data_IF_497847606618
#
_entry.id   IF_497847606618
#
_cell.length_a   1.000
_cell.length_b   1.000
_cell.length_c   1.000
_cell.angle_alpha   90.00
_cell.angle_beta   90.00
_cell.angle_gamma   90.00
#
_symmetry.space_group_name_H-M   'P 1'
#
loop_
_entity.id
_entity.type
_entity.pdbx_description
1 polymer ?
#
# COMPACT_ATOMS: atom_id res chain seq x y z
N UNK A 1 -20.31 -9.49 -25.35
CA UNK A 1 -19.36 -10.45 -24.69
C UNK A 1 -20.34 -10.91 -23.29
N UNK A 2 -21.12 -11.89 -23.13
CA UNK A 2 -21.24 -12.30 -21.48
C UNK A 2 -19.65 -12.11 -20.70
N UNK A 3 -20.25 -11.43 -19.49
CA UNK A 3 -19.03 -11.65 -18.54
C UNK A 3 -18.32 -13.13 -18.23
N UNK A 4 -19.59 -14.12 -18.72
CA UNK A 4 -18.98 -15.54 -18.36
C UNK A 4 -18.28 -16.12 -19.16
N UNK A 5 -18.75 -15.46 -20.58
CA UNK A 5 -17.45 -16.26 -21.59
C UNK A 5 -16.06 -15.06 -21.52
N UNK A 6 -15.78 -14.03 -21.29
CA UNK A 6 -14.35 -13.01 -20.49
C UNK A 6 -13.48 -14.56 -19.60
N UNK A 7 -15.06 -14.67 -18.68
CA UNK A 7 -14.07 -15.84 -17.92
C UNK A 7 -13.80 -16.69 -17.97
N UNK A 8 -14.34 -17.62 -18.92
CA UNK A 8 -13.85 -18.51 -19.61
C UNK A 8 -12.72 -18.59 -20.35
N UNK A 9 -12.66 -17.52 -21.16
CA UNK A 9 -11.19 -17.20 -22.08
C UNK A 9 -10.15 -16.72 -21.31
N UNK A 10 -10.37 -15.78 -20.39
CA UNK A 10 -9.44 -15.95 -19.42
C UNK A 10 -9.03 -16.92 -18.33
N UNK A 11 -9.68 -17.72 -17.92
CA UNK A 11 -9.10 -18.56 -17.51
C UNK A 11 -8.22 -20.10 -18.60
N UNK A 12 -8.97 -19.78 -19.03
CA UNK A 12 -7.93 -20.96 -20.54
C UNK A 12 -6.31 -20.17 -20.80
N UNK A 13 -6.89 -19.11 -20.59
CA UNK A 13 -5.36 -17.77 -20.88
C UNK A 13 -4.44 -17.99 -20.03
N UNK A 14 -4.92 -18.36 -19.06
CA UNK A 14 -4.08 -17.90 -17.48
C UNK A 14 -3.43 -19.85 -17.32
N UNK A 15 -4.12 -21.02 -18.02
CA UNK A 15 -3.38 -22.13 -18.13
C UNK A 15 -2.52 -22.48 -19.20
N UNK A 16 -2.64 -21.60 -20.40
CA UNK A 16 -1.15 -21.38 -21.13
C UNK A 16 -0.72 -20.84 -20.81
N UNK A 17 -0.52 -19.98 -19.34
CA UNK A 17 0.40 -19.26 -19.19
C UNK A 17 0.99 -19.52 -18.54
N UNK A 18 2.46 -19.85 -18.88
CA UNK A 18 3.86 -21.01 -18.16
C UNK A 18 4.43 -20.26 -17.15
N UNK A 19 4.58 -18.84 -17.04
CA UNK A 19 5.47 -17.86 -16.74
C UNK A 19 6.64 -17.72 -16.81
N UNK A 20 7.73 -17.13 -16.76
CA UNK A 20 8.95 -17.18 -17.11
C UNK A 20 9.79 -18.89 -16.91
N UNK A 21 9.93 -19.39 -17.86
CA UNK A 21 10.55 -20.90 -18.02
C UNK A 21 11.76 -20.82 -18.00
N UNK A 22 12.92 -19.63 -18.42
CA UNK A 22 13.73 -19.78 -17.96
C UNK A 22 14.36 -19.27 -16.24
N UNK A 23 15.79 -19.89 -16.16
CA UNK A 23 16.40 -19.59 -14.73
C UNK A 23 16.36 -18.05 -14.66
N UNK A 24 16.81 -17.06 -15.60
CA UNK A 24 16.78 -15.74 -15.97
C UNK A 24 15.43 -14.90 -15.60
N UNK A 25 14.68 -15.39 -16.43
CA UNK A 25 13.37 -14.90 -16.30
C UNK A 25 12.75 -15.24 -15.03
N UNK A 26 12.94 -15.91 -14.27
CA UNK A 26 12.07 -16.69 -12.98
C UNK A 26 12.96 -15.78 -11.94
N UNK A 27 14.34 -15.60 -12.07
CA UNK A 27 15.64 -14.70 -11.28
C UNK A 27 14.55 -12.53 -11.46
N UNK A 28 14.58 -12.41 -12.58
CA UNK A 28 13.83 -11.47 -12.55
C UNK A 28 12.59 -11.20 -12.28
N UNK A 29 11.98 -12.31 -12.42
CA UNK A 29 10.23 -11.98 -11.27
C UNK A 29 10.04 -12.30 -10.41
N UNK A 30 10.97 -13.14 -9.46
CA UNK A 30 11.42 -12.96 -8.12
C UNK A 30 12.14 -11.56 -7.75
N UNK A 31 12.94 -10.67 -8.47
CA UNK A 31 13.44 -9.61 -7.91
C UNK A 31 12.57 -8.44 -8.59
N UNK A 32 11.63 -8.56 -9.14
CA UNK A 32 10.64 -7.68 -9.32
C UNK A 32 9.28 -7.54 -8.18
N UNK A 33 9.38 -9.12 -7.41
CA UNK A 33 8.25 -9.24 -6.58
C UNK A 33 9.50 -8.81 -5.33
N UNK A 34 10.70 -8.64 -4.73
CA UNK A 34 11.46 -8.53 -3.85
C UNK A 34 11.54 -6.81 -3.67
N UNK A 35 11.41 -6.33 -4.75
CA UNK A 35 11.74 -4.86 -4.99
C UNK A 35 11.09 -3.57 -4.11
N UNK A 36 10.05 -4.12 -4.43
CA UNK A 36 8.92 -3.42 -2.91
C UNK A 36 8.18 -3.73 -1.71
N UNK A 37 8.84 -5.12 -1.59
CA UNK A 37 8.52 -6.14 -0.41
C UNK A 37 7.12 -6.21 -0.59
N UNK A 38 6.24 -6.06 -1.78
CA UNK A 38 4.61 -6.29 -1.67
C UNK A 38 4.45 -7.54 -2.00
N UNK A 39 4.85 -8.46 -2.38
CA UNK A 39 4.59 -9.87 -2.77
C UNK A 39 4.91 -10.67 -1.62
N UNK A 40 5.37 -10.05 -0.08
CA UNK A 40 4.95 -11.16 0.80
C UNK A 40 3.46 -10.26 1.71
N UNK A 41 2.49 -11.44 1.95
CA UNK A 41 1.94 -11.17 2.83
C UNK A 41 1.85 -10.46 4.16
N UNK A 42 1.52 -9.33 4.34
CA UNK A 42 1.49 -9.04 5.59
C UNK A 42 0.71 -10.04 6.94
N UNK A 43 0.11 -10.64 6.63
CA UNK A 43 0.26 -12.14 7.00
C UNK A 43 0.92 -12.77 8.17
N UNK A 44 1.93 -12.96 6.64
CA UNK A 44 3.25 -13.27 6.95
C UNK A 44 4.60 -12.60 7.62
N UNK A 45 4.39 -11.36 7.85
CA UNK A 45 5.28 -10.55 8.37
C UNK A 45 5.60 -10.22 9.82
N UNK A 46 6.40 -10.55 10.32
CA UNK A 46 6.14 -10.56 12.04
C UNK A 46 6.01 -9.51 12.47
N UNK A 47 6.77 -8.64 11.53
CA UNK A 47 6.97 -7.16 11.87
C UNK A 47 5.49 -6.38 12.17
N UNK A 48 4.89 -6.83 11.32
CA UNK A 48 3.08 -6.23 10.86
C UNK A 48 1.82 -7.03 11.91
N UNK A 49 2.47 -7.93 12.46
CA UNK A 49 1.59 -9.08 13.46
C UNK A 49 0.91 -8.06 14.62
N UNK A 50 1.64 -7.29 15.18
CA UNK A 50 1.33 -6.72 16.31
C UNK A 50 -0.37 -5.47 15.92
N UNK A 51 0.15 -5.10 15.07
CA UNK A 51 -0.35 -3.96 14.35
C UNK A 51 -2.18 -4.22 13.37
N UNK A 52 -1.55 -5.16 13.13
CA UNK A 52 -2.51 -6.05 12.17
C UNK A 52 -3.47 -6.94 13.45
N UNK A 53 -3.22 -7.10 14.63
CA UNK A 53 -3.98 -8.03 15.88
C UNK A 53 -5.08 -6.53 16.32
N UNK A 54 -4.43 -5.45 16.57
CA UNK A 54 -4.67 -4.14 16.86
C UNK A 54 -5.94 -4.12 15.79
N UNK A 55 -5.94 -3.49 14.95
CA UNK A 55 -6.70 -3.34 13.70
C UNK A 55 -7.71 -4.19 13.28
N UNK A 56 -7.56 -5.62 13.64
CA UNK A 56 -8.55 -6.38 13.34
C UNK A 56 -9.46 -6.88 14.15
N UNK A 57 -9.03 -6.65 15.65
CA UNK A 57 -9.78 -6.12 17.15
C UNK A 57 -10.71 -4.98 16.38
N UNK A 58 -10.33 -4.06 16.55
CA UNK A 58 -10.72 -2.60 16.28
C UNK A 58 -12.05 -3.09 15.15
N UNK A 59 -11.89 -3.69 13.72
CA UNK A 59 -12.81 -3.47 13.19
C UNK A 59 -13.96 -4.75 13.42
N UNK A 60 -13.52 -5.78 14.24
CA UNK A 60 -14.32 -6.74 14.76
C UNK A 60 -15.39 -6.70 15.49
N UNK A 61 -14.80 -5.34 16.57
CA UNK A 61 -15.73 -5.22 17.61
C UNK A 61 -16.15 -6.32 18.83
N UNK A 62 -16.48 -5.42 20.15
CA UNK A 62 -16.83 -5.80 21.33
C UNK A 62 -17.13 -7.08 21.34
N UNK A 63 -17.13 -8.17 22.24
CA UNK A 63 -17.65 -9.73 22.16
C UNK A 63 -17.28 -10.46 20.48
N UNK A 64 -16.61 -10.22 19.87
CA UNK A 64 -16.56 -11.08 18.53
C UNK A 64 -15.89 -12.13 18.59
N UNK A 65 -16.95 -13.23 17.82
CA UNK A 65 -16.26 -14.78 18.08
C UNK A 65 -14.83 -14.61 17.17
N UNK A 66 -14.33 -15.73 17.10
CA UNK A 66 -12.82 -16.29 16.63
C UNK A 66 -13.48 -16.24 14.72
N UNK A 67 -14.53 -16.55 14.23
CA UNK A 67 -14.65 -16.41 12.82
C UNK A 67 -15.10 -14.65 12.29
N UNK A 68 -15.28 -14.04 13.39
CA UNK A 68 -15.47 -12.65 12.74
C UNK A 68 -14.45 -11.90 13.31
N UNK A 69 -13.37 -12.24 14.07
CA UNK A 69 -12.02 -11.89 14.50
C UNK A 69 -10.84 -12.53 12.86
N UNK A 70 -11.30 -13.31 12.66
CA UNK A 70 -10.71 -14.51 11.17
C UNK A 70 -11.25 -13.42 10.14
N UNK A 71 -12.51 -13.20 9.84
CA UNK A 71 -12.82 -12.39 8.62
C UNK A 71 -12.20 -11.09 8.93
N UNK A 72 -12.34 -10.36 10.12
CA UNK A 72 -11.48 -8.72 10.49
C UNK A 72 -10.21 -8.87 10.16
N UNK A 73 -9.49 -10.01 10.37
CA UNK A 73 -8.24 -9.86 10.11
C UNK A 73 -7.68 -9.94 8.52
N UNK A 74 -8.55 -10.71 7.86
CA UNK A 74 -8.59 -10.61 6.46
C UNK A 74 -8.86 -9.51 5.78
N UNK A 75 -9.68 -8.40 6.42
CA UNK A 75 -9.80 -7.29 6.27
C UNK A 75 -8.50 -6.39 6.11
N UNK A 76 -7.97 -6.34 7.56
CA UNK A 76 -6.94 -5.68 8.24
C UNK A 76 -5.67 -5.88 7.47
N UNK A 77 -5.49 -7.28 7.22
CA UNK A 77 -4.25 -7.39 6.04
C UNK A 77 -4.25 -6.54 4.68
N UNK A 78 -5.27 -7.10 3.99
CA UNK A 78 -5.88 -6.47 3.19
C UNK A 78 -5.72 -4.71 2.95
N UNK A 79 -6.35 -3.68 3.91
CA UNK A 79 -6.11 -2.95 3.96
C UNK A 79 -4.41 -2.24 4.06
N UNK A 80 -3.95 -3.17 5.16
CA UNK A 80 -2.72 -2.91 5.34
C UNK A 80 -1.55 -3.01 3.69
N UNK A 81 -2.02 -3.82 2.66
CA UNK A 81 -1.40 -4.76 1.95
C UNK A 81 -1.73 -3.08 0.88
N UNK A 82 -2.71 -2.56 1.01
CA UNK A 82 -3.41 -1.38 -0.04
C UNK A 82 -1.96 -0.25 0.80
N UNK A 83 -2.03 -0.01 1.86
CA UNK A 83 -1.12 1.46 2.48
C UNK A 83 0.25 1.07 1.90
N UNK A 84 0.73 -0.39 1.97
CA UNK A 84 1.77 -0.62 1.68
C UNK A 84 2.07 0.06 -0.02
N UNK A 85 1.20 -0.63 -0.74
CA UNK A 85 1.46 -0.23 -2.54
C UNK A 85 1.72 1.79 -2.50
N UNK A 86 0.43 1.94 -2.04
CA UNK A 86 0.68 3.71 -1.56
C UNK A 86 2.13 4.35 -1.05
N UNK A 87 2.24 3.48 0.06
CA UNK A 87 3.81 4.40 0.55
C UNK A 87 4.83 3.92 -0.36
N UNK A 88 4.75 3.27 -0.74
CA UNK A 88 5.98 2.62 -1.86
C UNK A 88 5.84 3.41 -3.43
N UNK A 89 4.13 3.91 -3.74
CA UNK A 89 4.21 4.79 -4.61
C UNK A 89 4.61 6.02 -4.25
N UNK A 90 4.64 6.42 -3.34
CA UNK A 90 4.77 8.08 -2.65
C UNK A 90 6.57 7.94 -2.82
N UNK A 91 6.95 7.28 -2.12
CA UNK A 91 8.27 6.53 -1.95
C UNK A 91 9.06 6.74 -3.23
N UNK A 92 8.29 6.18 -3.99
CA UNK A 92 9.11 6.38 -5.79
C UNK A 92 9.18 7.37 -6.37
N UNK A 93 8.22 7.95 -5.97
CA UNK A 93 7.84 9.61 -6.66
C UNK A 93 8.76 11.10 -6.03
N UNK A 94 9.02 10.38 -4.58
CA UNK A 94 10.09 11.28 -3.81
C UNK A 94 11.21 10.77 -4.25
N UNK A 95 12.02 9.79 -4.50
CA UNK A 95 12.96 9.78 -4.67
C UNK A 95 12.88 9.85 -6.38
N UNK A 96 12.57 10.58 -7.25
CA UNK A 96 12.86 10.92 -9.07
C UNK A 96 12.74 12.63 -8.80
N UNK A 97 11.79 12.49 -7.82
CA UNK A 97 11.65 14.08 -7.71
C UNK A 97 12.52 15.17 -6.17
N UNK A 98 14.21 15.06 -6.36
CA UNK A 98 14.71 15.28 -5.61
C UNK A 98 14.40 16.83 -5.02
N UNK A 99 14.05 16.44 -3.42
CA UNK A 99 13.36 17.84 -2.94
C UNK A 99 15.22 18.69 -2.39
N UNK A 100 15.06 19.49 -2.95
CA UNK A 100 16.46 20.10 -3.37
C UNK A 100 16.28 20.99 -1.79
N UNK A 101 16.77 20.14 -0.78
CA UNK A 101 16.93 21.16 0.67
C UNK A 101 18.16 22.24 0.65
N UNK A 102 18.09 23.48 0.81
CA UNK A 102 19.20 24.23 0.53
C UNK A 102 20.68 23.68 1.89
N UNK A 103 21.71 23.51 1.00
CA UNK A 103 22.34 23.09 2.05
C UNK A 103 22.79 24.30 3.01
N UNK A 104 22.94 23.88 4.53
CA UNK A 104 23.10 24.46 5.33
C UNK A 104 24.42 25.00 5.13
N UNK A 105 25.35 24.79 4.51
CA UNK A 105 26.83 25.80 4.67
C UNK A 105 26.72 26.61 3.84
N UNK A 106 25.63 26.80 2.64
CA UNK A 106 25.47 27.85 1.75
C UNK A 106 24.90 28.48 2.38
N UNK A 107 23.47 27.86 3.24
CA UNK A 107 22.68 29.23 3.93
C UNK A 107 23.36 29.62 5.09
N UNK A 108 24.48 29.41 5.61
CA UNK A 108 25.22 29.94 6.74
C UNK A 108 26.28 30.69 6.29
N UNK A 109 26.65 30.66 4.96
CA UNK A 109 27.63 31.29 3.86
C UNK A 109 26.83 33.03 4.10
N UNK A 110 25.46 32.62 3.36
CA UNK A 110 24.76 34.09 3.06
C UNK A 110 24.46 34.64 4.47
N UNK A 111 24.30 34.08 5.36
CA UNK A 111 23.88 34.62 6.94
C UNK A 111 25.08 35.56 7.16
N UNK A 112 24.75 37.27 8.00
CA UNK A 112 25.68 37.50 8.19
C UNK A 112 27.01 37.04 9.56
N UNK A 113 27.94 36.70 9.07
CA UNK A 113 28.40 36.09 10.80
C UNK A 113 29.01 36.56 11.67
N UNK A 114 28.07 38.38 11.62
CA UNK A 114 28.29 38.93 12.99
C UNK A 114 26.46 39.08 13.61
N UNK A 115 26.01 38.43 13.10
CA UNK A 115 24.65 38.62 13.58
C UNK A 115 24.12 36.92 14.05
N UNK A 116 24.33 36.87 14.87
CA UNK A 116 24.24 35.64 15.75
C UNK A 116 22.62 35.44 15.69
N UNK A 117 21.63 36.58 15.59
CA UNK A 117 20.09 35.78 15.60
C UNK A 117 19.55 35.51 14.32
N UNK A 118 20.41 36.38 13.10
CA UNK A 118 19.99 35.92 11.75
C UNK A 118 20.37 34.53 11.76
N UNK A 119 21.81 34.36 12.06
CA UNK A 119 22.35 32.37 12.01
C UNK A 119 21.07 31.61 12.94
N UNK A 120 20.30 31.94 13.92
CA UNK A 120 19.85 30.80 14.62
C UNK A 120 18.19 31.51 13.99
N UNK A 121 17.74 32.47 12.87
CA UNK A 121 16.37 32.04 12.29
C UNK A 121 16.77 31.78 11.15
N UNK A 122 17.83 31.55 10.58
CA UNK A 122 18.30 31.04 8.91
C UNK A 122 18.90 29.46 9.43
N UNK A 123 18.87 28.83 10.70
CA UNK A 123 19.02 27.59 11.04
C UNK A 123 17.56 26.97 11.62
N UNK A 124 16.90 27.52 11.99
CA UNK A 124 15.19 26.84 12.79
C UNK A 124 14.79 27.06 10.96
N UNK A 125 14.50 28.36 10.22
CA UNK A 125 14.01 28.10 8.77
C UNK A 125 14.37 27.04 8.32
N UNK A 126 15.59 26.85 8.17
CA UNK A 126 16.00 25.44 7.40
C UNK A 126 15.94 24.18 7.85
N UNK A 127 15.71 23.57 9.49
CA UNK A 127 15.05 22.99 10.05
C UNK A 127 13.19 22.73 9.65
N UNK A 128 12.89 23.84 9.93
CA UNK A 128 11.08 23.52 9.51
C UNK A 128 10.65 23.43 7.78
N UNK A 129 11.97 23.97 7.12
CA UNK A 129 12.10 23.54 5.92
C UNK A 129 10.95 22.20 5.09
N UNK A 130 10.17 22.46 4.20
CA UNK A 130 9.38 21.64 3.51
C UNK A 130 9.33 22.29 2.23
N UNK A 131 9.75 21.02 1.38
CA UNK A 131 10.32 21.48 -0.14
C UNK A 131 8.84 21.87 -0.85
N UNK A 132 8.84 22.65 -1.36
CA UNK A 132 7.65 23.42 -2.45
C UNK A 132 6.91 21.98 -3.42
N UNK A 133 5.63 22.16 -3.32
CA UNK A 133 4.87 21.33 -4.34
C UNK A 133 5.75 21.22 -5.46
N UNK A 134 6.54 20.13 -6.30
CA UNK A 134 6.65 19.97 -7.95
C UNK A 134 5.76 20.19 -8.72
N UNK A 135 6.53 21.58 -10.10
CA UNK A 135 5.88 21.41 -10.24
C UNK A 135 5.52 20.99 -11.87
N UNK A 136 4.51 20.94 -12.46
CA UNK A 136 3.95 20.19 -13.28
C UNK A 136 4.98 19.13 -14.22
N UNK A 137 5.63 20.12 -15.25
CA UNK A 137 6.50 19.89 -15.97
C UNK A 137 7.87 18.62 -14.92
N UNK A 138 8.35 19.11 -13.91
CA UNK A 138 9.03 17.87 -13.18
C UNK A 138 8.11 16.75 -12.85
N UNK A 139 7.00 16.67 -12.54
CA UNK A 139 6.56 15.70 -12.21
C UNK A 139 5.67 14.97 -13.00
N UNK A 140 5.26 15.58 -14.39
CA UNK A 140 5.92 15.14 -15.82
C UNK A 140 7.10 14.42 -16.11
N UNK A 141 8.21 14.62 -16.02
CA UNK A 141 9.39 13.60 -16.33
C UNK A 141 9.58 12.62 -15.17
N UNK A 142 9.07 12.76 -13.83
CA UNK A 142 9.22 12.08 -12.87
C UNK A 142 8.52 10.73 -13.63
N UNK A 143 7.51 10.71 -13.40
CA UNK A 143 6.21 9.99 -14.05
C UNK A 143 6.47 9.06 -15.32
N UNK A 144 7.15 10.01 -16.36
CA UNK A 144 7.72 9.30 -17.36
C UNK A 144 8.53 8.24 -17.09
N UNK A 145 9.86 8.88 -16.88
CA UNK A 145 11.47 8.37 -15.95
C UNK A 145 10.40 6.50 -15.23
N UNK A 146 9.21 7.06 -14.61
CA UNK A 146 8.99 5.74 -13.74
C UNK A 146 7.93 4.56 -13.98
N UNK A 147 7.57 4.97 -15.25
CA UNK A 147 5.83 4.77 -16.02
C UNK A 147 5.84 3.40 -15.83
N UNK A 148 7.19 2.57 -15.61
CA UNK A 148 6.89 0.67 -16.11
C UNK A 148 6.66 0.72 -14.32
N UNK A 149 7.43 0.98 -13.43
CA UNK A 149 7.37 0.90 -11.94
C UNK A 149 6.46 1.08 -11.37
N UNK A 150 5.80 2.10 -11.65
CA UNK A 150 4.14 2.89 -11.31
C UNK A 150 3.04 2.04 -12.08
N UNK A 151 3.35 1.34 -13.03
CA UNK A 151 2.22 0.55 -13.74
C UNK A 151 2.45 -0.69 -13.29
N UNK A 152 3.68 -1.48 -12.42
CA UNK A 152 3.55 -2.48 -11.40
C UNK A 152 2.71 -1.79 -10.32
N UNK A 153 3.05 -1.05 -9.75
CA UNK A 153 2.67 -0.46 -8.35
C UNK A 153 1.08 -0.42 -8.92
N UNK A 154 0.52 -0.12 -9.88
CA UNK A 154 -1.10 -0.33 -10.15
C UNK A 154 -1.70 -1.83 -10.43
N UNK A 155 -1.14 -2.56 -10.83
CA UNK A 155 -1.26 -3.97 -10.75
C UNK A 155 -1.29 -4.42 -9.37
N UNK A 156 -0.25 -4.14 -8.00
CA UNK A 156 -0.66 -4.65 -6.79
C UNK A 156 -1.54 -3.67 -5.98
N UNK A 157 -1.87 -2.42 -6.54
CA UNK A 157 -3.12 -1.55 -5.66
C UNK A 157 -4.39 -2.56 -6.09
N UNK A 158 -4.49 -2.45 -7.59
CA UNK A 158 -5.91 -2.88 -7.84
C UNK A 158 -6.49 -4.88 -7.18
N UNK A 159 -4.61 -5.23 -7.30
CA UNK A 159 -5.37 -6.80 -6.01
C UNK A 159 -5.34 -6.30 -5.03
N UNK A 160 -5.16 -5.82 -4.52
CA UNK A 160 -5.26 -5.41 -2.65
C UNK A 160 -6.54 -4.29 -2.73
N UNK A 161 -7.16 -3.85 -3.71
CA UNK A 161 -8.55 -3.21 -3.70
C UNK A 161 -9.37 -4.32 -3.55
N UNK A 162 -9.43 -5.18 -4.75
CA UNK A 162 -10.06 -6.83 -4.69
C UNK A 162 -10.24 -7.21 -4.07
N UNK A 163 -9.02 -7.69 -3.26
CA UNK A 163 -8.81 -8.71 -2.10
C UNK A 163 -9.53 -7.85 -0.67
N UNK A 164 -9.21 -6.54 -0.81
CA UNK A 164 -10.01 -5.39 0.22
C UNK A 164 -11.33 -5.74 -0.05
N UNK A 165 -11.72 -5.44 -1.01
CA UNK A 165 -13.80 -5.86 -1.52
C UNK A 165 -14.32 -7.22 -1.21
N UNK A 166 -13.41 -8.30 -1.40
CA UNK A 166 -13.72 -9.64 -1.50
C UNK A 166 -13.95 -10.28 0.42
N UNK A 167 -12.80 -9.72 1.08
CA UNK A 167 -12.47 -9.52 2.77
C UNK A 167 -13.88 -8.88 3.44
N UNK A 168 -14.00 -7.85 3.08
CA UNK A 168 -15.60 -6.80 3.23
C UNK A 168 -16.09 -7.62 3.00
N UNK A 169 -16.89 -8.31 2.04
CA UNK A 169 -17.88 -8.70 1.51
C UNK A 169 -18.17 -10.05 2.47
N UNK A 170 -16.90 -10.72 2.84
CA UNK A 170 -16.79 -11.81 4.15
C UNK A 170 -17.33 -11.62 5.03
N UNK A 171 -16.77 -10.81 5.78
CA UNK A 171 -16.81 -10.20 6.98
C UNK A 171 -18.11 -9.68 7.02
N UNK A 172 -19.20 -8.73 6.33
CA UNK A 172 -20.36 -8.36 5.79
C UNK A 172 -21.46 -9.81 6.31
N UNK A 173 -21.05 -10.54 5.43
CA UNK A 173 -21.97 -11.79 5.38
C UNK A 173 -22.06 -12.44 6.80
N UNK A 174 -21.22 -12.53 7.73
CA UNK A 174 -21.09 -13.07 8.96
C UNK A 174 -21.97 -11.77 10.08
N UNK A 175 -22.62 -13.07 11.21
CA UNK A 175 -23.85 -12.65 12.03
C UNK A 175 -22.92 -10.96 12.83
N UNK A 176 -23.76 -10.26 13.33
CA UNK A 176 -22.99 -9.37 13.62
C UNK A 176 -23.09 -9.57 15.47
N UNK A 177 -21.89 -9.11 15.86
CA UNK A 177 -21.94 -9.77 17.62
C UNK A 177 -22.90 -8.84 18.27
N UNK A 178 -24.18 -9.99 19.08
CA UNK A 178 -25.01 -10.02 19.77
C UNK A 178 -26.61 -9.79 19.29
N UNK A 179 -26.64 -10.15 17.56
CA UNK A 179 -27.64 -10.71 17.39
C UNK A 179 -28.22 -12.29 17.69
N UNK A 180 -29.20 -12.34 18.48
CA UNK A 180 -29.63 -13.44 18.26
C UNK A 180 -29.96 -14.07 17.14
N UNK A 181 -29.94 -15.36 17.56
CA UNK A 181 -30.09 -16.72 16.45
C UNK A 181 -31.26 -16.48 15.74
N UNK A 182 -31.48 -15.74 14.74
CA UNK A 182 -33.03 -15.83 13.92
C UNK A 182 -33.92 -16.95 13.94
N UNK A 183 -34.26 -17.35 15.13
CA UNK A 183 -34.55 -18.34 14.95
C UNK A 183 -35.85 -19.05 13.71
N UNK A 184 -35.33 -20.03 13.24
CA UNK A 184 -36.52 -21.13 12.49
C UNK A 184 -37.75 -20.62 12.64
N UNK A 185 -38.59 -20.24 12.21
CA UNK A 185 -40.10 -20.46 12.58
C UNK A 185 -40.66 -21.53 11.90
N UNK A 186 -40.49 -22.54 12.87
CA UNK A 186 -41.18 -23.90 12.23
C UNK A 186 -42.55 -23.92 11.63
N UNK A 187 -42.85 -24.04 10.66
CA UNK A 187 -44.32 -23.78 10.00
C UNK A 187 -44.51 -24.99 10.82
N UNK A 188 -45.68 -25.01 11.31
CA UNK A 188 -46.93 -26.11 11.89
C UNK A 188 -47.82 -26.29 10.86
#
# INVERSE_FOLDING_TARGET
>A
MSDSARLAANRANARLSTGPATAAGKARSAQNARRHGLSVSVLADPQMNAGLAILAAAIAGLGADAARLDAAARVAAAQLDLHRVRLSREDLLRQTIPAQRPDVNELLRMTSKNDPDQVLRAFAAWQDWTPPPPQPPELAEAIALRAQQLKALDRYERRALSRRKSAIREFDALPSAGSPPTGRRGVV
#
